data_IF_993514281589
#
_entry.id   IF_993514281589
#
_cell.length_a   1.000
_cell.length_b   1.000
_cell.length_c   1.000
_cell.angle_alpha   90.00
_cell.angle_beta   90.00
_cell.angle_gamma   90.00
#
_symmetry.space_group_name_H-M   'P 1'
#
loop_
_entity.id
_entity.type
_entity.pdbx_description
1 polymer ?
#
# COMPACT_ATOMS: atom_id res chain seq x y z
N UNK A 1 16.14 16.09 -6.72
CA UNK A 1 16.65 14.49 -6.11
C UNK A 1 15.27 13.59 -5.58
N UNK A 2 13.82 14.41 -5.81
CA UNK A 2 12.89 13.35 -5.33
C UNK A 2 12.34 12.66 -6.15
N UNK A 3 12.99 12.12 -7.27
CA UNK A 3 12.80 11.66 -8.76
C UNK A 3 12.63 9.84 -7.84
N UNK A 4 11.34 9.43 -7.99
CA UNK A 4 11.34 7.60 -7.58
C UNK A 4 10.89 7.37 -6.32
N UNK A 5 10.81 8.11 -5.21
CA UNK A 5 10.79 7.75 -3.76
C UNK A 5 9.46 7.61 -3.52
N UNK A 6 8.68 8.15 -3.93
CA UNK A 6 6.97 8.46 -3.57
C UNK A 6 6.32 7.54 -4.02
N UNK A 7 6.45 6.93 -5.15
CA UNK A 7 5.92 5.81 -5.73
C UNK A 7 6.26 4.04 -6.04
N UNK A 8 6.98 4.11 -4.88
CA UNK A 8 7.91 2.73 -5.09
C UNK A 8 7.33 1.59 -4.28
N UNK A 9 6.23 1.39 -3.18
CA UNK A 9 6.39 0.81 -2.28
C UNK A 9 4.55 -0.08 -2.33
N UNK A 10 4.21 0.28 -3.63
CA UNK A 10 3.04 -0.60 -3.85
C UNK A 10 2.57 -1.21 -5.37
N UNK A 11 2.26 -2.03 -5.42
CA UNK A 11 1.84 -2.83 -7.13
C UNK A 11 0.57 -2.07 -7.59
N UNK A 12 0.10 -1.28 -6.92
CA UNK A 12 -0.79 -1.03 -7.01
C UNK A 12 -1.08 0.63 -8.59
N UNK A 13 -1.90 0.09 -9.29
CA UNK A 13 -2.16 1.40 -10.13
C UNK A 13 -1.92 2.74 -9.85
N UNK A 14 -2.40 2.89 -9.16
CA UNK A 14 -2.30 4.32 -8.74
C UNK A 14 -0.82 4.78 -7.99
N UNK A 15 0.05 3.92 -7.40
CA UNK A 15 1.26 4.02 -6.97
C UNK A 15 1.80 3.80 -7.94
N UNK A 16 2.24 2.93 -9.46
CA UNK A 16 3.20 2.26 -9.70
C UNK A 16 2.85 3.13 -11.68
N UNK A 17 1.72 3.61 -11.82
CA UNK A 17 1.21 4.41 -12.65
C UNK A 17 1.90 5.21 -13.30
N UNK A 18 2.61 5.93 -12.32
CA UNK A 18 3.87 6.87 -13.13
C UNK A 18 5.55 6.24 -13.44
N UNK A 19 5.87 4.87 -12.80
CA UNK A 19 6.87 3.96 -13.31
C UNK A 19 7.59 4.18 -14.60
N UNK A 20 6.93 4.10 -15.85
CA UNK A 20 7.49 4.24 -16.89
C UNK A 20 8.34 5.57 -17.16
N UNK A 21 7.72 6.79 -16.27
CA UNK A 21 8.85 8.07 -16.25
C UNK A 21 9.67 8.12 -15.57
N UNK A 22 10.64 7.14 -14.85
CA UNK A 22 11.73 6.88 -14.47
C UNK A 22 12.82 6.09 -15.09
N UNK A 23 14.11 6.29 -15.00
CA UNK A 23 14.82 4.90 -15.50
C UNK A 23 14.97 4.04 -14.82
N UNK A 24 14.83 3.95 -13.49
CA UNK A 24 15.12 2.69 -12.28
C UNK A 24 13.61 3.57 -11.05
N UNK A 25 13.67 2.10 -10.79
CA UNK A 25 12.57 2.39 -9.68
C UNK A 25 12.99 1.12 -8.19
N UNK A 26 12.89 0.90 -7.28
CA UNK A 26 12.99 0.13 -6.35
C UNK A 26 11.54 -0.30 -5.86
N UNK A 27 11.71 -1.52 -5.59
CA UNK A 27 10.22 -2.45 -5.46
C UNK A 27 11.10 -3.82 -4.27
N UNK A 28 9.94 -3.96 -3.20
CA UNK A 28 10.68 -4.67 -2.21
C UNK A 28 10.06 -5.98 -3.07
N UNK A 29 11.17 -7.14 -3.09
CA UNK A 29 11.56 -8.29 -3.73
C UNK A 29 10.39 -8.93 -3.53
N UNK A 30 9.80 -9.00 -2.65
CA UNK A 30 8.09 -9.72 -2.72
C UNK A 30 6.74 -9.63 -3.67
N UNK A 31 7.47 -8.41 -4.33
CA UNK A 31 6.31 -7.87 -5.29
C UNK A 31 7.06 -8.01 -6.61
N UNK A 32 8.26 -7.90 -6.78
CA UNK A 32 9.07 -7.99 -8.07
C UNK A 32 8.73 -8.65 -9.00
N UNK A 33 7.93 -9.90 -9.00
CA UNK A 33 7.73 -11.19 -10.02
C UNK A 33 6.03 -11.00 -10.28
N UNK A 34 5.78 -10.24 -9.48
CA UNK A 34 3.79 -9.37 -10.07
C UNK A 34 4.14 -8.27 -10.68
N UNK A 35 4.89 -7.65 -10.68
CA UNK A 35 5.17 -6.04 -11.14
C UNK A 35 4.80 -6.70 -12.92
N UNK A 36 5.66 -7.64 -13.58
CA UNK A 36 5.68 -8.14 -14.72
C UNK A 36 4.33 -8.58 -15.21
N UNK A 37 3.05 -9.38 -14.18
CA UNK A 37 2.14 -9.52 -14.94
C UNK A 37 1.07 -8.98 -14.08
N UNK A 38 1.26 -7.54 -13.68
CA UNK A 38 0.06 -6.41 -13.15
C UNK A 38 0.37 -5.54 -14.07
N UNK A 39 0.13 -5.64 -15.21
CA UNK A 39 -0.22 -4.46 -16.33
C UNK A 39 -1.83 -4.55 -16.43
N UNK A 40 -2.17 -3.27 -15.41
CA UNK A 40 -3.34 -3.31 -15.37
C UNK A 40 -4.05 -3.30 -17.12
N UNK A 41 -5.20 -3.50 -17.33
CA UNK A 41 -5.29 -3.97 -18.83
C UNK A 41 -6.04 -2.15 -18.82
N UNK A 42 -5.61 -2.00 -20.40
CA UNK A 42 -5.54 -0.33 -20.77
C UNK A 42 -7.25 0.06 -20.87
N UNK A 43 -8.20 -0.93 -20.18
CA UNK A 43 -9.93 -0.83 -20.05
C UNK A 43 -9.85 -0.37 -18.65
N UNK A 44 -9.18 -0.80 -17.89
CA UNK A 44 -9.15 -0.90 -16.72
C UNK A 44 -8.37 0.36 -16.06
N UNK A 45 -7.63 0.80 -16.58
CA UNK A 45 -6.90 1.62 -16.22
C UNK A 45 -8.50 3.33 -16.91
N UNK A 46 -8.45 3.35 -18.09
CA UNK A 46 -9.42 4.18 -18.84
C UNK A 46 -10.98 3.86 -17.54
N UNK A 47 -11.56 2.47 -17.20
CA UNK A 47 -12.71 2.99 -16.16
C UNK A 47 -12.38 3.24 -14.95
N UNK A 48 -11.16 2.91 -14.67
CA UNK A 48 -11.10 3.73 -13.30
C UNK A 48 -11.00 5.28 -13.31
N UNK A 49 -10.62 5.70 -13.96
CA UNK A 49 -10.17 7.20 -14.33
C UNK A 49 -11.32 7.69 -14.41
N UNK A 50 -12.06 7.42 -15.53
CA UNK A 50 -13.80 7.87 -15.75
C UNK A 50 -14.32 7.45 -14.37
N UNK A 51 -14.19 7.12 -13.52
CA UNK A 51 -15.01 6.54 -12.37
C UNK A 51 -14.38 7.38 -11.15
N UNK A 52 -13.63 8.24 -11.04
CA UNK A 52 -12.67 8.14 -9.92
C UNK A 52 -11.71 10.11 -10.32
N UNK A 53 -12.08 10.05 -11.57
CA UNK A 53 -11.74 11.79 -11.71
C UNK A 53 -12.36 12.61 -12.89
N UNK A 54 -12.77 13.90 -12.34
CA UNK A 54 -13.86 14.68 -13.00
C UNK A 54 -13.43 15.05 -14.19
N UNK A 55 -13.63 14.39 -15.16
CA UNK A 55 -13.24 14.39 -16.54
C UNK A 55 -12.85 15.92 -16.82
N UNK A 56 -14.16 16.40 -16.87
CA UNK A 56 -15.08 17.64 -17.44
C UNK A 56 -13.85 18.92 -16.40
N UNK A 57 -13.12 18.84 -15.41
CA UNK A 57 -12.73 19.98 -15.06
C UNK A 57 -10.97 20.11 -14.90
N UNK A 58 -10.52 19.04 -15.93
CA UNK A 58 -8.97 19.34 -15.56
C UNK A 58 -8.33 19.15 -17.13
N UNK A 59 -9.01 19.54 -18.64
CA UNK A 59 -9.19 19.11 -19.68
C UNK A 59 -8.33 17.68 -19.81
N UNK A 60 -8.88 17.11 -19.30
CA UNK A 60 -8.25 15.21 -19.28
C UNK A 60 -9.36 14.59 -20.14
N UNK A 61 -9.25 13.48 -21.26
CA UNK A 61 -9.73 13.04 -21.88
C UNK A 61 -9.16 11.46 -21.58
N UNK A 62 -10.15 10.10 -21.55
CA UNK A 62 -9.87 8.96 -21.28
C UNK A 62 -9.23 8.36 -22.11
N UNK A 63 -8.90 8.84 -23.90
CA UNK A 63 -8.02 8.75 -24.90
C UNK A 63 -6.73 9.06 -24.76
N UNK A 64 -6.43 9.46 -24.09
CA UNK A 64 -4.74 10.18 -23.89
C UNK A 64 -4.39 9.29 -22.96
N UNK A 65 -4.95 8.16 -22.33
CA UNK A 65 -4.20 7.22 -21.79
C UNK A 65 -3.70 6.31 -22.36
N UNK A 66 -2.58 6.12 -22.59
CA UNK A 66 -2.32 4.87 -23.40
C UNK A 66 -1.55 3.93 -22.77
N UNK A 67 -1.47 2.68 -23.55
CA UNK A 67 -0.72 1.35 -22.88
C UNK A 67 0.85 1.87 -22.77
N UNK A 68 0.85 1.91 -21.44
CA UNK A 68 2.37 1.91 -20.85
C UNK A 68 3.45 0.57 -21.22
N UNK A 69 4.69 1.20 -22.07
CA UNK A 69 5.41 0.05 -22.28
C UNK A 69 6.62 0.54 -20.92
N UNK A 70 6.32 -0.15 -19.96
CA UNK A 70 7.78 0.62 -19.03
C UNK A 70 9.59 -0.22 -19.73
N UNK A 71 9.99 0.71 -20.05
CA UNK A 71 11.44 0.46 -20.27
C UNK A 71 12.36 0.61 -18.59
N UNK A 72 11.78 0.68 -17.65
CA UNK A 72 12.35 1.24 -16.10
C UNK A 72 12.85 -0.07 -15.83
N UNK A 73 13.62 -0.33 -15.17
CA UNK A 73 14.87 -0.93 -14.49
C UNK A 73 14.76 -1.46 -13.26
N UNK A 74 13.89 -2.08 -12.78
CA UNK A 74 13.29 -2.51 -11.39
C UNK A 74 14.73 -3.40 -10.91
N UNK A 75 14.72 -2.57 -9.88
CA UNK A 75 15.99 -2.98 -8.36
C UNK A 75 15.14 -2.95 -7.49
N UNK A 76 15.16 -4.31 -7.39
CA UNK A 76 14.99 -4.79 -5.79
C UNK A 76 15.25 -4.80 -4.67
N UNK A 77 15.09 -4.64 -3.55
CA UNK A 77 15.09 -4.10 -2.30
C UNK A 77 14.36 -4.95 -1.42
N UNK A 78 15.01 -5.26 -0.43
CA UNK A 78 14.98 -5.58 1.03
C UNK A 78 14.69 -4.93 2.64
N UNK A 79 14.18 -5.03 3.02
CA UNK A 79 14.03 -5.22 4.52
C UNK A 79 15.20 -4.25 5.69
N UNK A 80 15.65 -3.64 5.87
CA UNK A 80 17.05 -2.31 6.09
C UNK A 80 17.65 -1.67 4.83
N UNK A 81 17.23 -1.58 3.65
CA UNK A 81 17.79 -1.03 2.68
C UNK A 81 17.83 0.35 2.97
N UNK A 82 18.97 1.03 2.41
CA UNK A 82 18.94 2.53 3.16
C UNK A 82 19.01 3.01 1.66
N UNK A 83 18.78 4.46 1.61
CA UNK A 83 18.81 5.46 0.49
C UNK A 83 19.65 6.61 0.97
N UNK A 84 20.65 6.85 0.78
CA UNK A 84 21.37 7.55 0.72
C UNK A 84 20.26 9.23 -0.29
N UNK A 85 20.70 10.20 0.44
CA UNK A 85 19.88 11.63 -0.26
C UNK A 85 21.03 12.87 -0.09
N UNK A 86 22.35 12.44 0.43
CA UNK A 86 22.93 13.43 0.70
C UNK A 86 22.80 14.47 1.14
N UNK A 87 22.95 13.66 2.70
CA UNK A 87 22.71 14.35 3.85
C UNK A 87 21.88 13.84 4.70
N UNK A 88 21.16 13.17 4.35
CA UNK A 88 20.07 12.55 4.88
C UNK A 88 20.14 11.04 4.48
N UNK A 89 19.17 10.06 5.18
CA UNK A 89 18.96 8.71 4.86
C UNK A 89 17.66 8.34 5.15
N UNK A 90 17.41 7.44 4.23
CA UNK A 90 15.79 6.95 4.39
C UNK A 90 16.09 5.43 4.98
N UNK A 91 15.73 4.68 5.88
CA UNK A 91 15.69 3.43 5.90
C UNK A 91 14.40 2.49 5.17
N UNK A 92 14.80 1.57 5.00
CA UNK A 92 13.44 0.57 4.81
C UNK A 92 13.05 0.15 5.48
N UNK A 93 11.83 -0.59 5.99
CA UNK A 93 10.87 -1.35 7.09
C UNK A 93 10.17 -2.08 6.14
N UNK A 94 10.29 -3.41 6.39
CA UNK A 94 9.48 -4.62 5.48
C UNK A 94 8.06 -4.83 6.26
N UNK A 95 6.88 -3.95 6.15
CA UNK A 95 5.34 -4.46 6.37
C UNK A 95 3.99 -4.77 5.78
N UNK A 96 4.94 -6.43 5.48
CA UNK A 96 3.62 -6.80 5.23
C UNK A 96 2.11 -6.65 4.91
N UNK A 97 1.77 -6.66 4.21
CA UNK A 97 0.03 -6.03 4.64
C UNK A 97 -1.14 -5.77 3.21
N UNK A 98 -1.04 -5.07 3.04
CA UNK A 98 -2.10 -4.09 1.71
C UNK A 98 -0.85 -4.96 0.42
N UNK A 99 0.04 -4.73 0.32
CA UNK A 99 0.79 -5.99 -0.39
C UNK A 99 2.05 -6.51 0.25
N UNK A 100 2.36 -7.67 -0.87
CA UNK A 100 3.00 -8.55 0.01
C UNK A 100 4.69 -7.86 0.43
N UNK A 101 4.78 -7.16 -0.45
CA UNK A 101 6.16 -6.54 -0.41
C UNK A 101 6.30 -5.08 -0.26
N UNK A 102 4.76 -4.64 0.74
CA UNK A 102 4.52 -3.41 1.62
C UNK A 102 5.44 -2.88 2.80
N UNK A 103 6.10 -1.68 2.16
CA UNK A 103 7.56 -1.49 3.35
C UNK A 103 6.68 0.09 3.79
N UNK A 104 7.64 0.53 4.91
CA UNK A 104 7.39 1.77 5.40
C UNK A 104 8.68 2.31 5.15
N UNK A 105 9.05 3.85 4.95
CA UNK A 105 10.07 4.71 5.02
C UNK A 105 9.81 5.28 6.39
N UNK A 106 11.59 4.91 7.00
CA UNK A 106 11.89 5.55 7.51
C UNK A 106 13.34 6.85 7.93
N UNK A 107 12.35 8.09 8.12
CA UNK A 107 13.37 9.24 8.38
C UNK A 107 13.57 9.03 9.88
N UNK A 108 15.02 8.33 10.32
CA UNK A 108 14.97 8.62 11.81
C UNK A 108 15.79 9.88 12.10
N UNK A 109 15.87 11.11 11.20
CA UNK A 109 16.56 12.25 11.58
C UNK A 109 15.46 13.44 12.16
N UNK A 110 14.51 13.34 11.42
CA UNK A 110 13.17 14.39 11.49
C UNK A 110 11.90 13.15 12.56
N UNK A 111 12.25 12.25 12.47
CA UNK A 111 11.12 11.36 12.98
C UNK A 111 10.26 11.17 11.97
N UNK A 112 10.37 10.93 11.26
CA UNK A 112 8.83 10.20 10.20
C UNK A 112 8.93 9.16 9.47
N UNK A 113 8.11 8.63 9.65
CA UNK A 113 7.98 7.39 8.92
C UNK A 113 6.30 7.65 7.86
N UNK A 114 6.82 7.12 6.46
CA UNK A 114 5.47 6.85 5.31
C UNK A 114 5.58 5.60 5.43
N UNK A 115 4.33 5.66 5.78
CA UNK A 115 4.11 3.86 6.18
C UNK A 115 3.03 3.22 4.79
N UNK A 116 3.20 4.05 3.74
CA UNK A 116 2.26 3.94 2.32
C UNK A 116 0.48 3.41 2.83
N UNK A 117 -0.03 2.58 2.40
CA UNK A 117 -1.18 2.24 2.46
C UNK A 117 -1.48 1.33 3.53
N UNK A 118 -0.51 0.86 4.27
CA UNK A 118 -0.75 -0.49 5.36
C UNK A 118 -1.61 -0.09 6.73
N UNK A 119 -1.77 0.58 7.08
CA UNK A 119 -3.12 1.36 7.51
C UNK A 119 -3.42 2.89 7.16
N UNK A 120 -4.60 2.83 6.84
CA UNK A 120 -5.44 3.69 6.33
C UNK A 120 -6.73 3.40 6.26
N UNK A 121 -7.40 4.96 6.08
CA UNK A 121 -8.89 5.21 5.93
C UNK A 121 -9.56 4.08 4.71
N UNK A 122 -10.60 3.27 4.88
CA UNK A 122 -11.03 2.51 4.39
C UNK A 122 -9.84 1.32 3.93
N UNK A 123 -8.78 0.48 4.71
CA UNK A 123 -8.13 -0.02 4.20
C UNK A 123 -8.31 -1.71 3.24
N UNK A 124 -7.95 -1.78 2.23
CA UNK A 124 -8.34 -2.66 1.29
C UNK A 124 -7.08 -3.39 1.51
N UNK A 125 -7.98 -4.74 2.01
CA UNK A 125 -7.37 -5.99 2.18
C UNK A 125 -8.08 -7.45 1.19
N UNK A 126 -8.74 -6.52 0.41
CA UNK A 126 -9.77 -7.75 -0.22
C UNK A 126 -9.08 -8.07 -2.26
N UNK A 127 -8.32 -7.54 -2.07
CA UNK A 127 -6.82 -7.02 -3.29
C UNK A 127 -6.34 -8.80 -3.79
N UNK A 128 -6.10 -8.54 -5.12
CA UNK A 128 -4.60 -9.46 -5.52
C UNK A 128 -3.70 -9.27 -4.87
N UNK A 129 -2.90 -10.25 -3.93
CA UNK A 129 -1.27 -9.60 -3.79
C UNK A 129 -1.26 -9.34 -2.59
N UNK A 130 -2.53 -8.58 -1.58
CA UNK A 130 -2.89 -8.52 -0.12
C UNK A 130 -2.14 -10.32 0.73
N UNK A 131 -2.07 -9.95 1.80
CA UNK A 131 -1.59 -10.86 2.68
C UNK A 131 -2.46 -11.22 3.99
N UNK A 132 -2.91 -11.93 4.61
CA UNK A 132 -4.15 -12.36 5.39
C UNK A 132 -4.12 -11.17 6.50
N UNK A 133 -5.26 -11.26 7.27
CA UNK A 133 -5.74 -10.38 8.00
C UNK A 133 -4.29 -10.50 9.57
N UNK A 134 -4.09 -11.98 9.32
CA UNK A 134 -3.07 -12.61 10.48
C UNK A 134 -1.83 -12.15 10.10
N UNK A 135 -1.73 -12.61 9.02
CA UNK A 135 0.23 -12.12 8.66
C UNK A 135 -0.05 -10.10 8.16
N UNK A 136 -0.73 -9.48 8.04
CA UNK A 136 -0.73 -7.56 8.24
C UNK A 136 -0.46 -7.43 9.54
N UNK A 137 -1.40 -8.13 11.09
CA UNK A 137 -1.81 -7.43 11.88
C UNK A 137 -0.35 -7.02 12.99
N UNK A 138 0.92 -7.67 12.68
CA UNK A 138 2.22 -7.29 13.14
C UNK A 138 2.67 -6.47 12.35
N UNK A 139 2.79 -5.67 11.57
CA UNK A 139 2.84 -4.88 10.41
C UNK A 139 2.66 -3.84 11.04
N UNK A 140 1.08 -3.95 11.50
CA UNK A 140 0.70 -2.74 11.88
C UNK A 140 0.55 -2.21 13.30
N UNK A 141 1.00 -3.13 14.19
CA UNK A 141 1.55 -3.83 15.74
C UNK A 141 2.55 -2.63 15.78
N UNK A 142 3.65 -2.78 14.81
CA UNK A 142 4.65 -2.19 14.85
C UNK A 142 5.00 -0.83 14.49
N UNK A 143 3.89 -0.63 13.23
CA UNK A 143 3.31 1.58 12.86
C UNK A 143 2.95 1.67 14.26
N UNK A 144 2.22 0.83 15.21
CA UNK A 144 1.93 1.75 16.49
C UNK A 144 2.96 1.93 17.36
N UNK A 145 3.74 1.00 17.41
CA UNK A 145 5.03 1.06 18.52
C UNK A 145 5.46 2.20 17.96
N UNK A 146 6.03 2.09 16.85
CA UNK A 146 6.42 3.48 16.29
C UNK A 146 6.14 4.85 16.36
N UNK A 147 4.71 5.03 16.42
CA UNK A 147 4.23 6.22 16.44
C UNK A 147 4.20 6.69 18.05
N UNK A 148 4.91 5.96 18.94
CA UNK A 148 4.93 7.22 19.91
C UNK A 148 6.52 8.07 20.07
N UNK A 149 7.21 8.23 19.04
CA UNK A 149 8.45 8.77 18.73
C UNK A 149 8.39 9.49 17.36
N UNK A 150 7.52 8.58 16.63
CA UNK A 150 7.72 9.05 15.18
C UNK A 150 6.52 9.87 14.96
N UNK A 151 6.14 10.39 13.69
CA UNK A 151 4.77 10.93 12.81
C UNK A 151 5.10 9.80 11.94
N UNK A 152 3.83 9.76 11.62
CA UNK A 152 3.29 8.66 10.43
C UNK A 152 2.29 9.41 9.49
N UNK A 153 2.70 9.46 8.54
CA UNK A 153 2.32 9.42 7.30
C UNK A 153 2.20 8.26 6.33
N UNK A 154 0.73 8.35 5.71
CA UNK A 154 0.31 7.26 4.85
C UNK A 154 0.10 7.58 2.88
N UNK A 155 -0.42 6.52 2.25
CA UNK A 155 -0.34 7.13 0.89
C UNK A 155 -1.07 8.28 0.43
N UNK A 156 -2.34 8.26 0.67
CA UNK A 156 -3.27 8.83 -0.03
C UNK A 156 -3.83 10.38 0.30
N UNK A 157 -3.61 11.03 1.63
CA UNK A 157 -4.58 12.19 2.33
C UNK A 157 -3.11 12.46 3.45
N UNK A 158 -2.80 13.40 3.21
CA UNK A 158 -3.17 14.44 4.50
C UNK A 158 -4.21 14.95 5.59
N UNK A 159 -3.84 13.88 6.29
CA UNK A 159 -2.73 14.62 7.88
C UNK A 159 -2.02 12.99 7.92
N UNK A 160 -1.39 13.58 8.88
CA UNK A 160 -0.58 12.06 9.90
C UNK A 160 -1.97 11.42 10.35
N UNK A 161 -1.13 9.97 10.71
CA UNK A 161 -1.95 9.14 11.36
C UNK A 161 -1.51 8.94 13.00
N UNK A 162 -2.93 9.54 13.40
CA UNK A 162 -3.04 9.28 14.70
C UNK A 162 -3.01 8.06 15.41
N UNK A 163 -2.05 8.14 16.78
CA UNK A 163 -1.57 6.71 17.46
C UNK A 163 -3.10 5.80 17.70
N UNK A 164 -4.21 6.73 17.87
CA UNK A 164 -5.65 6.06 18.53
C UNK A 164 -6.29 5.46 17.34
N UNK A 165 -6.17 5.95 15.90
CA UNK A 165 -6.39 5.51 14.70
C UNK A 165 -6.00 4.32 14.22
N UNK A 166 -5.08 4.36 14.57
CA UNK A 166 -3.78 3.06 14.20
C UNK A 166 -4.26 1.88 15.43
N UNK A 167 -4.40 2.35 16.80
CA UNK A 167 -4.92 1.10 17.73
C UNK A 167 -6.07 0.77 17.25
N UNK A 168 -7.19 1.62 16.74
CA UNK A 168 -8.54 1.65 16.25
C UNK A 168 -8.79 0.15 15.20
N UNK A 169 -7.84 0.52 14.66
CA UNK A 169 -7.40 -0.37 13.07
C UNK A 169 -7.05 -1.88 13.84
N UNK A 170 -6.04 -1.96 14.65
CA UNK A 170 -5.22 -2.85 15.13
C UNK A 170 -6.84 -3.87 15.99
N UNK A 171 -7.73 -3.06 16.46
CA UNK A 171 -8.63 -3.76 17.15
C UNK A 171 -9.49 -4.41 16.09
N UNK A 172 -9.93 -3.68 15.24
CA UNK A 172 -11.08 -4.56 14.10
C UNK A 172 -9.96 -5.79 13.27
N UNK A 173 -8.90 -5.51 12.96
CA UNK A 173 -8.24 -6.67 12.67
C UNK A 173 -8.48 -7.88 13.41
N UNK A 174 -7.92 -7.25 14.72
CA UNK A 174 -8.12 -8.87 15.71
C UNK A 174 -9.76 -9.00 16.44
N UNK A 175 -10.81 -8.59 16.07
CA UNK A 175 -11.88 -8.49 16.35
C UNK A 175 -13.14 -9.47 14.48
N UNK A 176 -11.91 -9.32 13.46
CA UNK A 176 -12.60 -10.23 12.31
C UNK A 176 -11.78 -10.97 12.50
N UNK A 177 -10.55 -11.32 12.61
CA UNK A 177 -9.77 -13.12 13.47
C UNK A 177 -10.79 -13.99 14.53
N UNK A 178 -11.30 -12.96 15.52
CA UNK A 178 -12.09 -13.58 16.72
C UNK A 178 -13.60 -13.93 16.54
N UNK A 179 -14.16 -13.21 15.32
CA UNK A 179 -15.59 -13.32 14.72
C UNK A 179 -14.81 -14.57 13.90
N UNK A 180 -13.89 -14.93 13.21
CA UNK A 180 -13.84 -15.85 12.18
C UNK A 180 -13.43 -17.51 12.44
N UNK A 181 -14.13 -18.27 12.40
CA UNK A 181 -13.51 -19.91 12.85
C UNK A 181 -12.50 -20.49 11.53
N UNK A 182 -11.54 -19.60 11.51
CA UNK A 182 -11.08 -20.55 9.63
C UNK A 182 -11.28 -19.16 8.51
N UNK A 183 -10.57 -19.80 7.82
CA UNK A 183 -10.28 -19.09 6.62
C UNK A 183 -12.19 -20.17 5.76
N UNK A 184 -12.85 -18.88 5.20
CA UNK A 184 -13.95 -19.52 4.74
C UNK A 184 -13.74 -20.29 3.46
N UNK A 185 -14.43 -21.59 3.27
CA UNK A 185 -14.16 -22.22 1.63
C UNK A 185 -15.03 -21.15 1.01
N UNK A 186 -15.69 -20.27 0.75
CA UNK A 186 -17.01 -19.83 0.16
C UNK A 186 -16.43 -17.98 -0.08
N UNK A 187 -15.81 -17.72 -0.46
CA UNK A 187 -14.99 -16.32 -0.41
C UNK A 187 -15.63 -15.03 -0.74
N UNK A 188 -15.80 -14.06 0.21
CA UNK A 188 -16.98 -12.88 0.29
C UNK A 188 -16.20 -12.01 0.57
N UNK A 189 -16.35 -10.84 -0.26
CA UNK A 189 -15.48 -9.36 0.29
C UNK A 189 -16.49 -9.26 0.86
N UNK A 190 -15.98 -8.46 2.17
CA UNK A 190 -16.92 -7.60 3.12
C UNK A 190 -16.12 -6.32 3.88
N UNK A 191 -16.33 -5.99 4.70
CA UNK A 191 -16.05 -4.79 5.57
C UNK A 191 -16.06 -4.53 7.01
N UNK A 192 -15.01 -4.22 7.74
CA UNK A 192 -15.66 -4.62 9.53
C UNK A 192 -14.84 -3.09 9.79
N UNK A 193 -15.50 -2.57 10.87
CA UNK A 193 -16.83 -2.27 10.74
C UNK A 193 -17.48 -2.19 9.34
N UNK A 194 -18.68 -1.67 9.18
CA UNK A 194 -19.56 -1.72 8.12
C UNK A 194 -19.81 -0.07 8.11
N UNK A 195 -18.83 0.64 8.06
CA UNK A 195 -18.80 2.06 7.73
C UNK A 195 -17.29 2.14 6.72
N UNK A 196 -17.04 3.50 6.20
CA UNK A 196 -16.57 4.21 5.33
C UNK A 196 -14.85 3.98 5.37
N UNK A 197 -14.84 4.18 6.78
CA UNK A 197 -13.08 3.61 6.90
C UNK A 197 -12.73 2.46 7.80
N UNK A 198 -13.63 1.05 7.34
CA UNK A 198 -13.55 -0.21 8.07
C UNK A 198 -12.68 -0.72 6.84
N UNK A 199 -11.91 -1.99 8.06
CA UNK A 199 -11.43 -2.99 6.82
C UNK A 199 -11.93 -3.58 5.80
N UNK A 200 -11.90 -3.21 4.34
CA UNK A 200 -12.56 -4.59 3.45
C UNK A 200 -11.62 -5.55 2.93
N UNK A 201 -12.08 -7.07 3.46
CA UNK A 201 -11.24 -8.00 3.09
C UNK A 201 -11.99 -9.33 2.55
N UNK A 202 -10.90 -10.47 2.19
CA UNK A 202 -11.81 -11.47 2.11
C UNK A 202 -11.70 -12.65 2.98
N UNK A 203 -13.31 -13.37 3.41
CA UNK A 203 -13.04 -14.06 4.35
C UNK A 203 -12.59 -15.08 3.62
N UNK A 204 -11.82 -15.64 2.86
CA UNK A 204 -10.92 -16.80 2.59
C UNK A 204 -9.12 -16.63 3.11
N UNK A 205 -9.05 -15.13 3.52
CA UNK A 205 -7.89 -14.75 3.80
C UNK A 205 -8.02 -14.09 5.43
N UNK A 206 -8.59 -14.06 5.78
CA UNK A 206 -8.25 -13.81 7.34
C UNK A 206 -7.34 -14.59 8.21
N UNK A 207 -6.75 -15.98 7.98
CA UNK A 207 -5.67 -16.44 8.49
C UNK A 207 -4.81 -16.76 7.71
N UNK A 208 -3.34 -17.07 7.86
CA UNK A 208 -2.25 -17.91 7.02
C UNK A 208 -2.68 -19.04 6.65
N UNK A 209 -2.32 -19.62 4.93
CA UNK A 209 -2.44 -20.68 4.53
C UNK A 209 -1.04 -21.37 4.80
#
# INVERSE_FOLDING_TARGET
LSRGLGDVYKRQGDHIGGAGQFEEIYIHRADCERLNKAQMSLLFRKAFLASNVPVKSHGFNTSDVKPGKYKTKIIPMDDGHIFDLGGKSVRVKHTPGHSRGSVAFIDEQDKIIFSGDNVCDALWMQLPGVTSIEEWLPSAQWLYDMSADYRIFWGHRVPQLEREYIAQVITWGKEIMAKSRGNSKLPKITQYPNRPDGIIYRTDRVFRK
#
